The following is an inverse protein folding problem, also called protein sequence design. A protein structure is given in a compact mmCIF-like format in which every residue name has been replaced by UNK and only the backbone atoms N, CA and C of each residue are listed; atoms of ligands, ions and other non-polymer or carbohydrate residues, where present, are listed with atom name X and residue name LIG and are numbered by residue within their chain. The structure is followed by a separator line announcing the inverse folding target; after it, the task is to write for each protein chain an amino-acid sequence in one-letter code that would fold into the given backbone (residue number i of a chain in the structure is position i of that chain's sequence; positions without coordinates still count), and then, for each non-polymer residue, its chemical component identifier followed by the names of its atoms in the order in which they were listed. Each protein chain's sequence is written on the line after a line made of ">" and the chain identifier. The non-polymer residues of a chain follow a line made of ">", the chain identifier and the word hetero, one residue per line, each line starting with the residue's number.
data_IF_894735378859
#
_entry.id   IF_894735378859
#
_cell.length_a   1.000
_cell.length_b   1.000
_cell.length_c   1.000
_cell.angle_alpha   90.00
_cell.angle_beta   90.00
_cell.angle_gamma   90.00
#
_symmetry.space_group_name_H-M   'P 1'
#
loop_
_entity.id
_entity.type
_entity.pdbx_description
1 polymer ?
#
# COMPACT_ATOMS: atom_id res chain seq x y z
N UNK A 1 -2.12 -5.77 -1.06
CA UNK A 1 -0.88 -4.48 -0.49
C UNK A 1 -1.06 -3.38 -1.93
N UNK A 2 -1.24 -2.42 -1.79
CA UNK A 2 -0.60 -1.77 -3.02
C UNK A 2 0.34 -0.78 -3.18
N UNK A 3 1.24 -1.34 -4.27
CA UNK A 3 2.23 0.26 -3.70
C UNK A 3 2.10 1.16 -4.46
N UNK A 4 2.49 2.29 -4.05
CA UNK A 4 1.91 3.68 -3.75
C UNK A 4 3.44 4.44 -3.74
N UNK A 5 3.76 5.24 -4.61
CA UNK A 5 4.75 6.36 -4.34
C UNK A 5 4.21 7.80 -3.93
N UNK A 6 3.32 7.89 -4.10
CA UNK A 6 2.27 9.03 -3.40
C UNK A 6 1.70 9.24 -2.62
N UNK A 7 2.13 7.71 -1.33
CA UNK A 7 2.06 7.22 0.16
C UNK A 7 2.91 8.12 0.61
N UNK A 8 3.05 8.83 1.50
CA UNK A 8 3.46 9.02 2.52
C UNK A 8 3.99 8.16 3.43
N UNK A 9 2.97 7.16 4.27
CA UNK A 9 3.15 6.21 4.92
C UNK A 9 2.19 4.81 4.52
N UNK A 10 2.79 3.57 5.21
CA UNK A 10 2.23 2.71 5.27
C UNK A 10 0.76 2.52 5.87
N UNK A 11 -0.36 2.16 5.28
CA UNK A 11 -1.48 2.37 5.58
C UNK A 11 -2.31 1.08 5.91
N UNK A 12 -2.83 0.77 6.90
CA UNK A 12 -3.70 -0.71 6.63
C UNK A 12 -5.23 -0.25 7.61
N UNK A 13 -5.75 -1.07 6.77
CA UNK A 13 -7.08 -1.21 6.71
C UNK A 13 -8.07 -1.70 8.13
N UNK A 14 -7.33 -3.29 8.54
CA UNK A 14 -7.38 -4.12 9.53
C UNK A 14 -6.41 -4.24 10.33
N UNK A 15 -6.66 -4.32 11.30
CA UNK A 15 -5.76 -4.32 12.70
C UNK A 15 -5.25 -6.11 12.67
N UNK A 16 -5.98 -7.14 11.90
CA UNK A 16 -5.80 -8.27 11.82
C UNK A 16 -4.22 -8.54 10.71
N UNK A 17 -4.16 -7.57 9.87
CA UNK A 17 -3.18 -7.52 9.40
C UNK A 17 -1.80 -7.27 10.28
N UNK A 18 -1.31 -6.65 11.93
CA UNK A 18 -0.94 -6.31 12.32
C UNK A 18 -0.16 -7.14 13.36
N UNK A 19 1.23 -7.43 13.26
CA UNK A 19 1.94 -8.78 13.90
C UNK A 19 1.95 -7.80 15.52
N UNK A 20 1.98 -6.77 15.29
CA UNK A 20 2.23 -5.84 16.76
C UNK A 20 1.58 -4.38 16.58
N UNK A 21 0.72 -4.03 17.77
CA UNK A 21 0.80 -2.40 17.15
C UNK A 21 0.37 -2.07 18.28
N UNK A 22 0.42 -0.64 18.88
CA UNK A 22 0.38 0.25 19.84
C UNK A 22 -0.80 1.52 19.50
N UNK A 23 -1.04 2.12 20.27
CA UNK A 23 -2.10 3.45 20.82
C UNK A 23 -0.68 4.43 20.69
N UNK A 24 -1.37 5.55 20.13
CA UNK A 24 0.24 6.18 19.31
C UNK A 24 -1.10 7.73 19.95
N UNK A 25 -0.04 8.94 19.76
CA UNK A 25 -0.79 10.38 19.79
C UNK A 25 -2.02 10.34 18.71
N UNK A 26 -2.78 10.55 18.74
CA UNK A 26 -3.47 10.54 17.03
C UNK A 26 -2.45 11.67 16.29
N UNK A 27 -2.55 10.84 14.66
CA UNK A 27 -2.02 11.27 13.84
C UNK A 27 -2.99 11.43 12.41
N UNK A 28 -3.09 12.93 12.21
CA UNK A 28 -4.45 13.57 11.09
C UNK A 28 -3.37 12.44 9.77
N UNK A 29 -4.48 12.08 8.68
CA UNK A 29 -4.00 11.60 7.51
C UNK A 29 -5.18 12.35 6.65
N UNK A 30 -4.28 12.85 5.38
CA UNK A 30 -5.47 12.89 4.33
C UNK A 30 -5.66 11.96 3.33
N UNK A 31 -6.90 11.87 3.15
CA UNK A 31 -7.41 11.10 2.61
C UNK A 31 -7.49 11.21 0.83
N UNK A 32 -7.51 10.46 -0.61
CA UNK A 32 -7.41 11.40 -1.83
C UNK A 32 -8.94 11.78 -2.27
N UNK A 33 -9.93 11.48 -1.38
CA UNK A 33 -11.45 12.22 -1.12
C UNK A 33 -11.58 13.62 -0.76
N UNK A 34 -10.09 14.03 0.09
CA UNK A 34 -10.04 15.67 0.42
C UNK A 34 -10.61 15.54 2.13
N UNK A 35 -10.82 14.13 2.43
CA UNK A 35 -11.37 14.17 3.95
C UNK A 35 -10.18 14.00 5.02
N UNK A 36 -9.79 14.56 6.05
CA UNK A 36 -8.98 13.82 6.47
C UNK A 36 -9.76 13.17 8.02
N UNK A 37 -8.50 11.76 8.75
CA UNK A 37 -8.55 11.19 9.45
C UNK A 37 -8.05 11.09 10.58
N UNK A 38 -8.19 10.02 11.72
CA UNK A 38 -7.20 10.38 12.60
C UNK A 38 -6.58 9.03 13.06
N UNK A 39 -5.33 8.57 12.74
CA UNK A 39 -5.01 7.41 13.19
C UNK A 39 -4.64 7.48 15.00
N UNK A 40 -5.21 6.19 15.02
CA UNK A 40 -5.11 5.86 17.22
C UNK A 40 -4.06 4.82 17.23
N UNK A 41 -3.57 4.00 15.94
CA UNK A 41 -2.96 2.98 16.65
C UNK A 41 -1.74 2.84 15.34
N UNK A 42 -0.77 2.52 15.76
CA UNK A 42 1.11 1.97 14.85
C UNK A 42 1.38 1.14 15.14
N UNK A 43 1.79 0.61 14.25
CA UNK A 43 2.48 -0.73 14.45
C UNK A 43 3.66 -1.81 12.96
N UNK A 44 3.25 -2.61 13.61
CA UNK A 44 4.33 -3.36 12.37
C UNK A 44 3.29 -4.42 12.01
N UNK A 45 3.52 -4.93 10.21
CA UNK A 45 2.65 -5.36 9.46
C UNK A 45 3.62 -6.60 8.90
N UNK A 46 4.00 -8.14 9.14
CA UNK A 46 4.51 -9.11 8.54
C UNK A 46 3.88 -9.40 7.05
N UNK A 47 4.07 -9.16 6.43
CA UNK A 47 3.54 -9.67 4.85
C UNK A 47 4.02 -11.00 4.95
N UNK A 48 3.60 -12.01 4.16
CA UNK A 48 3.77 -13.56 4.03
C UNK A 48 5.13 -14.00 3.12
N UNK A 49 5.83 -12.61 2.67
CA UNK A 49 6.63 -12.69 1.86
C UNK A 49 8.08 -12.37 3.00
N UNK A 50 7.53 -12.48 3.88
CA UNK A 50 8.47 -11.61 4.96
C UNK A 50 8.75 -10.39 4.55
N UNK A 51 7.96 -9.49 4.40
CA UNK A 51 8.65 -7.99 4.52
C UNK A 51 7.73 -7.41 5.53
N UNK A 52 8.77 -6.94 6.57
CA UNK A 52 8.59 -6.19 7.60
C UNK A 52 8.34 -4.39 7.16
N UNK A 53 7.01 -4.39 7.35
CA UNK A 53 6.61 -3.04 7.52
C UNK A 53 6.43 -2.02 8.62
N UNK A 54 7.34 -1.17 9.31
CA UNK A 54 7.47 -0.64 10.23
C UNK A 54 6.41 0.83 10.17
N UNK A 55 5.61 1.38 11.22
CA UNK A 55 5.64 2.44 11.44
C UNK A 55 3.75 2.46 10.73
N UNK A 56 3.60 0.95 10.22
CA UNK A 56 2.03 1.49 9.54
C UNK A 56 1.05 1.95 10.29
N UNK A 57 -0.08 2.88 9.49
CA UNK A 57 -0.91 3.54 10.76
C UNK A 57 -2.22 2.32 10.15
N UNK A 58 -3.00 2.29 11.38
CA UNK A 58 -4.96 1.61 10.96
C UNK A 58 -5.71 2.81 10.71
N UNK A 59 -6.02 2.45 9.59
CA UNK A 59 -7.04 3.54 9.18
C UNK A 59 -8.14 2.79 8.45
N UNK A 60 -8.95 2.50 9.23
CA UNK A 60 -10.09 1.66 8.97
C UNK A 60 -10.88 2.14 7.92
N UNK A 61 -11.29 3.41 8.07
CA UNK A 61 -12.34 4.29 6.73
C UNK A 61 -11.14 4.60 5.30
N UNK A 62 -10.35 3.93 5.09
CA UNK A 62 -9.81 3.91 3.86
C UNK A 62 -10.23 2.50 3.15
N UNK A 63 -9.76 2.41 1.75
CA UNK A 63 -10.69 1.43 1.01
C UNK A 63 -9.67 0.54 0.79
N UNK A 64 -7.74 0.41 0.96
CA UNK A 64 -6.98 -0.07 0.91
C UNK A 64 -5.82 -0.12 1.78
N UNK A 65 -5.03 -1.15 1.92
CA UNK A 65 -3.97 -1.83 2.25
C UNK A 65 -2.72 -0.99 1.46
N UNK A 66 -2.16 -0.18 1.89
CA UNK A 66 -0.57 0.87 0.82
C UNK A 66 0.41 0.75 1.64
N UNK A 67 1.31 0.20 0.64
CA UNK A 67 2.63 0.40 0.84
C UNK A 67 3.51 1.56 0.44
N UNK A 68 3.79 2.92 1.12
CA UNK A 68 4.47 3.86 0.53
C UNK A 68 6.22 3.38 0.57
N UNK A 69 6.21 3.92 -0.83
CA UNK A 69 7.06 2.96 -1.59
C UNK A 69 8.36 4.12 -1.11
N UNK A 70 8.30 4.85 -0.45
CA UNK A 70 9.54 6.08 0.09
C UNK A 70 9.95 5.74 1.46
N UNK A 71 9.03 4.99 2.24
CA UNK A 71 9.33 4.11 3.54
C UNK A 71 9.94 2.71 3.34
N UNK A 72 9.43 1.96 2.34
CA UNK A 72 9.59 0.53 2.43
C UNK A 72 11.20 1.32 1.55
N UNK A 73 11.33 1.88 0.50
CA UNK A 73 12.85 1.89 0.11
C UNK A 73 14.10 2.34 1.04
N UNK A 74 13.83 3.57 2.12
CA UNK A 74 14.10 4.11 3.32
C UNK A 74 14.99 3.09 4.11
N UNK A 75 13.90 2.30 4.67
CA UNK A 75 14.14 1.39 5.71
C UNK A 75 15.42 0.04 5.57
N UNK A 76 14.89 -0.65 4.60
CA UNK A 76 15.73 -1.98 4.52
C UNK A 76 16.66 -1.46 3.14
N UNK A 77 17.14 -0.75 2.47
CA UNK A 77 17.84 -0.74 1.44
C UNK A 77 16.97 -1.92 0.37
N UNK A 78 15.56 -1.53 0.19
CA UNK A 78 15.11 -2.54 -0.70
C UNK A 78 15.15 -1.18 -2.34
N UNK A 79 15.45 -2.30 -3.28
CA UNK A 79 15.35 -1.85 -4.35
C UNK A 79 13.78 -1.22 -5.51
N UNK A 80 13.02 -1.05 -6.23
CA UNK A 80 11.97 -1.93 -7.09
C UNK A 80 12.52 -1.06 -8.13
N UNK A 81 11.94 -2.40 -8.82
CA UNK A 81 12.15 -2.42 -10.55
C UNK A 81 11.10 -2.77 -11.03
N UNK A 82 10.63 -1.43 -11.54
CA UNK A 82 9.39 -2.03 -12.92
C UNK A 82 9.44 -2.21 -13.65
N UNK A 83 8.38 -2.86 -14.80
CA UNK A 83 8.67 -3.67 -15.63
C UNK A 83 7.07 -3.79 -16.27
N UNK A 84 6.84 -4.44 -17.58
CA UNK A 84 5.70 -4.83 -18.35
C UNK A 84 5.16 -6.22 -17.87
N UNK A 85 5.70 -6.63 -16.66
CA UNK A 85 5.16 -8.14 -16.13
C UNK A 85 4.61 -7.79 -14.43
N UNK A 86 5.53 -6.52 -13.67
CA UNK A 86 4.93 -5.74 -12.72
C UNK A 86 6.33 -5.56 -12.38
N UNK A 87 6.43 -5.65 -10.64
CA UNK A 87 7.55 -4.55 -10.03
C UNK A 87 7.96 -5.89 -9.05
N UNK A 88 9.61 -5.91 -9.57
CA UNK A 88 9.95 -6.96 -8.68
C UNK A 88 10.75 -5.83 -7.33
N UNK A 89 11.32 -6.32 -5.99
CA UNK A 89 11.22 -5.12 -5.26
C UNK A 89 12.34 -6.36 -4.51
N UNK A 90 13.60 -5.98 -4.39
CA UNK A 90 15.10 -6.54 -4.44
C UNK A 90 15.79 -6.30 -2.91
N UNK A 91 16.17 -7.06 -1.94
CA UNK A 91 16.86 -6.52 -0.55
C UNK A 91 18.25 -6.20 -1.23
N UNK A 92 18.97 -5.36 -1.48
CA UNK A 92 19.87 -5.32 -1.87
C UNK A 92 21.28 -5.32 -1.10
N UNK A 93 21.10 -5.58 0.01
CA UNK A 93 22.21 -6.19 1.14
C UNK A 93 22.20 -7.32 0.92
N UNK A 94 21.53 -8.50 0.82
CA UNK A 94 21.29 -9.75 0.41
C UNK A 94 21.54 -10.14 -0.71
N UNK A 95 20.54 -9.42 -1.70
CA UNK A 95 20.88 -9.67 -3.24
C UNK A 95 19.96 -11.02 -4.04
N UNK A 96 19.40 -11.59 -2.51
CA UNK A 96 19.17 -13.02 -2.68
C UNK A 96 17.64 -12.72 -2.65
N UNK A 97 16.70 -11.93 -2.13
CA UNK A 97 15.34 -11.63 -1.75
C UNK A 97 14.49 -10.90 -3.02
N UNK A 98 14.05 -11.34 -3.39
CA UNK A 98 13.20 -10.76 -4.13
C UNK A 98 11.87 -11.38 -4.65
N UNK A 99 10.80 -9.90 -4.18
CA UNK A 99 9.85 -10.08 -4.16
C UNK A 99 8.80 -9.93 -5.40
N UNK A 100 7.58 -10.45 -5.84
CA UNK A 100 7.16 -9.83 -6.87
C UNK A 100 5.66 -9.18 -6.74
N UNK A 101 5.23 -7.91 -6.95
CA UNK A 101 4.14 -7.22 -7.15
C UNK A 101 3.60 -7.15 -8.49
N UNK A 102 2.48 -7.99 -8.58
CA UNK A 102 1.79 -8.28 -9.97
C UNK A 102 1.04 -6.83 -10.74
N UNK A 103 1.00 -6.79 -11.79
CA UNK A 103 0.27 -5.41 -12.73
C UNK A 103 -1.32 -5.67 -12.87
N UNK A 104 -2.03 -5.58 -12.13
CA UNK A 104 -3.80 -5.92 -11.91
C UNK A 104 -4.28 -4.21 -12.29
N UNK A 105 -5.34 -4.16 -13.69
CA UNK A 105 -6.08 -2.72 -13.51
C UNK A 105 -4.45 -1.56 -13.46
N UNK A 106 -3.28 -1.34 -13.75
CA UNK A 106 -2.62 -0.14 -13.73
C UNK A 106 -2.21 -0.24 -12.35
N UNK A 107 -2.31 -1.19 -11.36
CA UNK A 107 -1.87 -0.81 -10.10
C UNK A 107 -0.52 -2.07 -9.79
N UNK A 108 0.52 -1.78 -9.03
CA UNK A 108 1.26 -2.98 -8.72
C UNK A 108 0.80 -3.61 -7.09
N UNK A 109 0.33 -4.28 -7.09
CA UNK A 109 -0.23 -5.43 -6.07
C UNK A 109 0.89 -6.55 -5.31
N UNK A 110 1.29 -5.87 -4.48
CA UNK A 110 2.28 -7.60 -3.46
C UNK A 110 1.17 -8.37 -3.20
N UNK A 111 1.05 -9.23 -4.10
CA UNK A 111 0.44 -10.54 -3.31
C UNK A 111 1.50 -11.11 -2.40
N UNK A 112 0.26 -10.92 -1.00
CA UNK A 112 0.16 -11.31 -0.07
C UNK A 112 -0.52 -12.31 0.48
N UNK A 113 -1.13 -13.72 0.09
CA UNK A 113 -1.94 -14.76 -0.09
C UNK A 113 -2.07 -15.02 1.16
N UNK A 114 -2.62 -14.71 2.37
CA UNK A 114 -3.29 -15.13 3.34
C UNK A 114 -4.98 -15.78 2.57
N UNK A 115 -5.10 -17.15 2.56
CA UNK A 115 -6.15 -17.72 1.81
C UNK A 115 -7.69 -17.14 2.20
N UNK A 116 -8.20 -15.93 1.55
CA UNK A 116 -9.06 -15.37 1.66
C UNK A 116 -10.17 -15.63 0.10
N UNK A 117 -10.19 -16.56 -0.07
CA UNK A 117 -10.96 -16.95 -1.21
C UNK A 117 -12.24 -15.54 -1.31
N UNK A 118 -12.84 -15.38 -2.49
CA UNK A 118 -14.23 -14.67 -2.42
C UNK A 118 -13.93 -13.23 -2.04
N UNK A 119 -14.05 -12.20 -3.38
CA UNK A 119 -15.03 -11.15 -2.51
C UNK A 119 -13.87 -10.23 -3.77
N UNK A 120 -13.03 -10.48 -4.98
CA UNK A 120 -12.59 -9.63 -6.15
C UNK A 120 -13.01 -9.91 -7.54
N UNK A 121 -14.85 -10.48 -7.60
CA UNK A 121 -15.28 -10.60 -8.93
C UNK A 121 -17.08 -10.52 -9.17
N UNK A 122 -16.75 -9.30 -8.11
CA UNK A 122 -17.99 -7.78 -8.69
C UNK A 122 -17.22 -6.79 -9.16
N UNK A 123 -17.18 -6.02 -9.97
CA UNK A 123 -17.13 -4.55 -10.66
C UNK A 123 -15.99 -4.80 -11.65
N UNK A 124 -16.18 -5.91 -13.04
CA UNK A 124 -15.96 -5.44 -14.35
C UNK A 124 -17.47 -4.69 -14.35
N UNK A 125 -17.47 -3.81 -15.07
CA UNK A 125 -18.54 -2.94 -16.02
C UNK A 125 -19.09 -1.92 -14.80
N UNK A 126 -18.33 -0.47 -14.61
CA UNK A 126 -19.06 1.05 -15.08
C UNK A 126 -18.19 1.38 -16.03
N UNK A 127 -18.51 2.03 -17.07
CA UNK A 127 -18.14 2.76 -17.99
C UNK A 127 -18.48 3.79 -17.57
N UNK A 128 -17.81 4.71 -16.60
CA UNK A 128 -17.74 6.43 -16.62
C UNK A 128 -16.93 7.15 -17.76
N UNK A 129 -17.03 7.79 -18.11
CA UNK A 129 -16.37 8.64 -18.81
C UNK A 129 -15.67 9.90 -18.07
N UNK A 130 -14.72 9.69 -17.28
CA UNK A 130 -13.98 10.60 -16.43
C UNK A 130 -12.49 10.48 -16.72
N UNK A 131 -12.01 11.56 -18.25
CA UNK A 131 -11.28 11.88 -19.32
C UNK A 131 -10.62 13.13 -17.60
N UNK A 132 -11.32 13.25 -16.74
CA UNK A 132 -11.18 14.74 -15.93
C UNK A 132 -10.93 14.17 -14.59
N UNK A 133 -10.19 12.69 -14.30
CA UNK A 133 -9.81 12.60 -12.99
C UNK A 133 -8.06 13.06 -12.66
N UNK A 134 -7.90 12.75 -13.65
CA UNK A 134 -6.27 12.85 -13.50
C UNK A 134 -6.11 14.25 -13.28
N UNK A 135 -6.13 15.31 -13.29
CA UNK A 135 -6.31 16.60 -12.38
C UNK A 135 -5.75 17.15 -11.20
N UNK A 136 -6.74 16.31 -10.63
CA UNK A 136 -6.09 16.77 -9.04
C UNK A 136 -5.49 15.95 -8.27
N UNK A 137 -4.60 15.15 -9.00
CA UNK A 137 -3.57 14.38 -7.87
C UNK A 137 -2.35 15.39 -8.33
N UNK A 138 -1.76 16.48 -8.62
CA UNK A 138 -0.93 17.27 -8.94
C UNK A 138 -0.31 18.28 -8.79
N UNK A 139 -1.98 18.85 -8.27
CA UNK A 139 -1.61 20.76 -7.28
C UNK A 139 -0.92 21.63 -8.48
N UNK A 140 -1.18 21.12 -9.60
CA UNK A 140 -0.67 22.25 -10.34
C UNK A 140 -1.91 23.35 -11.29
N UNK A 141 -2.07 24.40 -11.47
CA UNK A 141 -3.39 24.86 -12.25
C UNK A 141 -3.46 24.55 -13.66
#
# INVERSE_FOLDING_TARGET
>A
WILDSGATDHISISLQNFSSYKRITPISIALPNGEIVCSEYSGTVVLNNNINLQNVFYVPQFSFNLISISQLVSFKNYELNFSSHGCTIQDIQTRKKTFIAKLIGGLYILDCSLNILSSATQFANNVVNKTSLWHLRLGHP
#
